data_IF_822274523439
#
_entry.id   IF_822274523439
#
_cell.length_a   1.000
_cell.length_b   1.000
_cell.length_c   1.000
_cell.angle_alpha   90.00
_cell.angle_beta   90.00
_cell.angle_gamma   90.00
#
_symmetry.space_group_name_H-M   'P 1'
#
loop_
_entity.id
_entity.type
_entity.pdbx_description
1 polymer ?
#
# COMPACT_ATOMS: atom_id res chain seq x y z
N UNK A 1 -31.24 19.56 7.43
CA UNK A 1 -30.31 20.81 6.44
C UNK A 1 -29.16 19.81 5.80
N UNK A 2 -29.27 20.29 4.28
CA UNK A 2 -27.97 20.12 3.29
C UNK A 2 -26.74 20.56 4.04
N UNK A 3 -26.04 19.63 4.78
CA UNK A 3 -24.61 20.59 5.13
C UNK A 3 -23.69 20.52 3.79
N UNK A 4 -22.80 21.51 3.25
CA UNK A 4 -21.55 21.61 2.69
C UNK A 4 -21.12 20.61 2.52
N UNK A 5 -20.08 19.62 1.39
CA UNK A 5 -18.98 18.80 2.06
C UNK A 5 -17.78 18.83 3.26
N UNK A 6 -17.91 20.47 3.17
CA UNK A 6 -16.46 21.19 3.53
C UNK A 6 -17.47 21.26 5.05
N UNK A 7 -18.41 21.39 5.61
CA UNK A 7 -19.07 21.34 7.22
C UNK A 7 -19.08 20.21 6.98
N UNK A 8 -18.91 19.16 6.48
CA UNK A 8 -18.95 17.44 7.03
C UNK A 8 -17.61 16.97 7.33
N UNK A 9 -16.57 17.56 6.77
CA UNK A 9 -15.22 17.75 7.14
C UNK A 9 -14.57 18.19 8.34
N UNK A 10 -14.97 19.18 8.89
CA UNK A 10 -14.78 20.01 9.82
C UNK A 10 -16.03 19.15 11.19
N UNK A 11 -16.93 18.80 11.13
CA UNK A 11 -17.43 18.43 11.88
C UNK A 11 -17.31 16.94 11.94
N UNK A 12 -17.21 16.15 11.05
CA UNK A 12 -16.22 14.99 11.34
C UNK A 12 -14.80 14.71 12.38
N UNK A 13 -13.73 15.47 11.99
CA UNK A 13 -12.71 16.03 12.31
C UNK A 13 -13.02 16.31 13.93
N UNK A 14 -13.99 17.14 14.42
CA UNK A 14 -14.77 17.86 15.31
C UNK A 14 -15.27 16.61 16.34
N UNK A 15 -16.19 15.60 15.27
CA UNK A 15 -16.69 14.01 16.09
C UNK A 15 -15.58 13.32 16.09
N UNK A 16 -14.50 13.06 15.60
CA UNK A 16 -13.43 12.04 15.97
C UNK A 16 -12.48 12.51 17.00
N UNK A 17 -12.17 14.03 17.59
CA UNK A 17 -11.57 14.47 18.34
C UNK A 17 -12.46 14.14 19.67
N UNK A 18 -14.10 14.34 19.15
CA UNK A 18 -14.88 14.20 20.52
C UNK A 18 -15.26 12.50 21.04
N UNK A 19 -15.25 11.69 19.68
CA UNK A 19 -15.09 10.30 20.26
C UNK A 19 -13.86 9.63 20.68
N UNK A 20 -13.32 9.55 21.55
CA UNK A 20 -12.18 9.07 22.31
C UNK A 20 -10.80 8.50 21.46
N UNK A 21 -10.72 8.89 20.24
CA UNK A 21 -9.92 8.61 19.71
C UNK A 21 -8.70 9.37 19.56
N UNK A 22 -7.69 8.63 20.72
CA UNK A 22 -6.38 8.92 20.65
C UNK A 22 -5.03 8.82 19.44
N UNK A 23 -4.86 10.14 18.80
CA UNK A 23 -3.80 9.94 17.71
C UNK A 23 -2.22 9.13 17.91
N UNK A 24 -2.38 8.35 17.12
CA UNK A 24 -0.61 7.86 16.98
C UNK A 24 0.17 8.51 17.63
N UNK A 25 0.36 9.74 17.72
CA UNK A 25 1.42 10.40 18.03
C UNK A 25 0.77 11.05 19.42
N UNK A 26 2.04 10.67 20.23
CA UNK A 26 1.36 10.92 22.02
C UNK A 26 0.94 12.22 22.12
N UNK A 27 0.80 13.23 23.16
CA UNK A 27 0.52 14.37 23.68
C UNK A 27 1.80 15.17 23.98
N UNK A 28 2.62 14.41 24.41
CA UNK A 28 4.04 15.02 25.02
C UNK A 28 4.81 15.40 23.64
N UNK A 29 4.96 14.55 22.71
CA UNK A 29 5.48 14.73 21.03
C UNK A 29 4.82 16.08 20.66
N UNK A 30 3.80 16.29 20.47
CA UNK A 30 2.95 16.91 20.02
C UNK A 30 3.33 18.41 20.67
N UNK A 31 2.89 18.68 22.00
CA UNK A 31 3.53 19.42 23.20
C UNK A 31 5.02 20.35 22.85
N UNK A 32 6.18 19.41 22.66
CA UNK A 32 6.94 19.21 22.42
C UNK A 32 6.89 20.70 20.76
N UNK A 33 6.87 19.61 20.14
CA UNK A 33 7.06 20.19 18.62
C UNK A 33 5.95 21.72 18.99
N UNK A 34 4.80 22.26 19.60
CA UNK A 34 3.92 23.43 19.76
C UNK A 34 5.16 24.34 20.30
N UNK A 35 5.47 24.11 21.29
CA UNK A 35 6.55 25.07 22.05
C UNK A 35 8.09 25.47 21.47
N UNK A 36 8.29 24.18 20.88
CA UNK A 36 9.27 24.51 19.94
C UNK A 36 9.31 25.44 18.84
N UNK A 37 7.93 25.29 18.58
CA UNK A 37 7.61 26.97 17.66
C UNK A 37 7.15 28.31 18.40
N UNK A 38 6.99 28.07 19.25
CA UNK A 38 6.80 29.25 20.04
C UNK A 38 5.19 29.46 20.46
N UNK A 39 5.00 27.89 20.21
CA UNK A 39 2.81 28.25 20.07
C UNK A 39 2.76 26.90 21.45
N UNK A 40 1.76 27.76 22.36
CA UNK A 40 1.23 26.83 23.44
C UNK A 40 -0.08 27.07 23.28
N UNK A 41 -1.14 25.96 23.52
CA UNK A 41 -2.64 26.19 23.32
C UNK A 41 -2.82 24.91 24.65
N UNK A 42 -3.68 25.33 25.81
CA UNK A 42 -4.72 24.34 26.72
C UNK A 42 -5.66 23.19 26.20
N UNK A 43 -6.12 23.87 25.07
CA UNK A 43 -7.29 22.65 24.54
C UNK A 43 -6.59 21.61 24.07
N UNK A 44 -6.82 20.83 23.82
CA UNK A 44 -6.42 19.09 24.01
C UNK A 44 -6.86 19.06 22.48
N UNK A 45 -7.92 19.57 21.78
CA UNK A 45 -8.55 18.82 20.72
C UNK A 45 -7.54 19.88 19.95
N UNK A 46 -7.08 20.74 20.01
CA UNK A 46 -5.93 21.60 19.08
C UNK A 46 -4.37 20.46 19.18
N UNK A 47 -3.82 19.91 19.72
CA UNK A 47 -3.06 19.08 20.08
C UNK A 47 -3.65 17.60 18.70
N UNK A 48 -4.69 17.52 18.74
CA UNK A 48 -5.20 16.12 18.34
C UNK A 48 -5.41 16.34 17.29
N UNK A 49 -6.02 17.48 16.55
CA UNK A 49 -6.48 17.83 14.90
C UNK A 49 -5.38 18.08 14.12
N UNK A 50 -3.37 18.57 15.38
CA UNK A 50 -2.47 18.68 14.42
C UNK A 50 -2.06 17.54 14.25
N UNK A 51 -2.04 16.72 15.53
CA UNK A 51 -1.39 15.18 15.70
C UNK A 51 -2.33 13.93 14.50
N UNK A 52 -3.32 14.06 14.51
CA UNK A 52 -4.21 13.72 13.19
C UNK A 52 -4.04 14.08 12.14
N UNK A 53 -3.39 15.48 11.67
CA UNK A 53 -3.26 15.77 10.46
C UNK A 53 -2.00 15.66 9.90
N UNK A 54 -0.83 15.79 11.10
CA UNK A 54 0.47 15.24 10.41
C UNK A 54 0.49 13.42 10.51
N UNK A 55 -0.69 12.31 11.18
CA UNK A 55 -0.51 11.49 10.91
C UNK A 55 -0.75 11.33 9.33
N UNK A 56 -2.60 11.78 9.28
CA UNK A 56 -3.14 11.68 7.66
C UNK A 56 -2.04 12.41 6.48
N UNK A 57 -0.90 13.19 7.20
CA UNK A 57 -0.02 13.50 5.97
C UNK A 57 1.18 12.81 5.48
N UNK A 58 1.96 11.69 6.72
CA UNK A 58 2.67 11.01 6.48
C UNK A 58 2.05 9.49 5.86
N UNK A 59 0.83 9.03 6.28
CA UNK A 59 0.14 8.49 5.85
C UNK A 59 -0.27 8.17 3.76
N UNK A 60 -0.42 9.45 3.43
CA UNK A 60 -0.57 9.60 2.17
C UNK A 60 0.43 9.63 1.16
N UNK A 61 2.07 10.40 1.95
CA UNK A 61 3.03 10.12 1.48
C UNK A 61 3.98 8.95 1.29
N UNK A 62 3.43 8.13 2.39
CA UNK A 62 3.50 6.44 2.12
C UNK A 62 2.60 5.67 1.57
N UNK A 63 1.56 6.03 1.10
CA UNK A 63 0.67 5.25 0.03
C UNK A 63 1.31 5.84 -1.15
N UNK A 64 2.17 7.06 -1.65
CA UNK A 64 2.13 7.15 -2.54
C UNK A 64 3.64 6.43 -3.31
N UNK A 65 4.33 6.66 -1.79
CA UNK A 65 5.43 6.11 -1.60
C UNK A 65 5.99 4.41 -2.47
N UNK A 66 4.72 3.48 -2.00
CA UNK A 66 4.01 2.51 -2.16
C UNK A 66 3.66 1.80 -2.93
N UNK A 67 3.24 2.59 -3.79
CA UNK A 67 2.50 2.93 -5.12
C UNK A 67 3.94 3.19 -6.12
N UNK A 68 4.75 3.61 -6.07
CA UNK A 68 6.08 3.84 -6.69
C UNK A 68 6.94 2.39 -6.86
N UNK A 69 7.02 1.98 -5.59
CA UNK A 69 7.79 0.44 -5.44
C UNK A 69 6.65 -0.59 -5.62
N UNK A 70 5.88 -0.38 -5.88
CA UNK A 70 5.17 -2.00 -6.28
C UNK A 70 4.95 -1.59 -7.98
N UNK A 71 4.68 -0.07 -8.57
CA UNK A 71 4.80 -0.45 -10.32
C UNK A 71 6.38 -0.89 -10.36
N UNK A 72 7.74 -0.47 -10.05
CA UNK A 72 8.59 -0.69 -10.17
C UNK A 72 9.06 -2.18 -10.22
N UNK A 73 7.98 -2.80 -9.67
CA UNK A 73 8.06 -4.35 -9.21
C UNK A 73 7.56 -5.47 -10.06
N UNK A 74 8.47 -5.72 -10.95
CA UNK A 74 7.64 -6.27 -12.27
C UNK A 74 6.92 -7.82 -11.94
N UNK A 75 7.07 -8.17 -10.83
CA UNK A 75 6.57 -9.32 -9.64
C UNK A 75 5.65 -8.67 -9.36
N UNK A 76 5.49 -7.85 -9.29
CA UNK A 76 4.12 -7.17 -8.80
C UNK A 76 3.13 -6.72 -9.62
N UNK A 77 3.67 -6.24 -10.71
CA UNK A 77 2.93 -5.67 -11.91
C UNK A 77 2.03 -6.90 -12.47
N UNK A 78 2.59 -7.89 -13.20
CA UNK A 78 2.75 -9.05 -13.27
C UNK A 78 1.60 -10.00 -12.63
N UNK A 79 1.49 -10.19 -11.48
CA UNK A 79 0.64 -10.72 -10.47
C UNK A 79 -0.87 -9.86 -10.91
N UNK A 80 -0.75 -8.59 -10.76
CA UNK A 80 -1.95 -7.68 -10.74
C UNK A 80 -2.57 -7.92 -12.36
N UNK A 81 -1.80 -8.16 -12.78
CA UNK A 81 -2.29 -7.66 -14.48
C UNK A 81 -2.77 -9.48 -14.64
N UNK A 82 -2.50 -10.49 -14.34
CA UNK A 82 -3.28 -11.93 -14.58
C UNK A 82 -4.04 -12.38 -13.36
N UNK A 83 -4.50 -12.18 -12.15
CA UNK A 83 -5.28 -12.35 -11.27
C UNK A 83 -5.92 -13.78 -11.57
N UNK A 84 -6.88 -13.43 -12.57
CA UNK A 84 -7.43 -14.81 -13.27
C UNK A 84 -6.94 -15.83 -13.89
N UNK A 85 -6.36 -15.38 -14.60
CA UNK A 85 -4.95 -16.61 -14.83
C UNK A 85 -4.51 -17.23 -13.90
N UNK A 86 -4.06 -16.63 -12.82
CA UNK A 86 -3.28 -17.29 -11.56
C UNK A 86 -3.94 -18.11 -11.07
N UNK A 87 -5.72 -17.89 -10.73
CA UNK A 87 -6.64 -18.38 -9.83
C UNK A 87 -7.25 -19.50 -10.36
N UNK A 88 -7.36 -19.74 -12.09
CA UNK A 88 -7.62 -20.53 -13.23
C UNK A 88 -6.12 -21.76 -13.11
N UNK A 89 -5.07 -21.32 -12.89
CA UNK A 89 -3.93 -22.54 -12.59
C UNK A 89 -4.68 -23.32 -10.95
N UNK A 90 -4.31 -22.68 -9.97
CA UNK A 90 -4.19 -22.86 -8.97
C UNK A 90 -5.42 -24.18 -8.21
N UNK A 91 -6.94 -23.60 -9.98
CA UNK A 91 -7.59 -24.18 -8.94
C UNK A 91 -7.76 -25.70 -9.88
N UNK A 92 -6.85 -25.87 -10.88
CA UNK A 92 -6.52 -26.77 -12.36
C UNK A 92 -5.61 -27.73 -11.17
N UNK A 93 -4.61 -26.87 -10.72
CA UNK A 93 -3.39 -27.88 -9.59
C UNK A 93 -4.80 -28.60 -8.95
N UNK A 94 -5.91 -28.24 -8.11
CA UNK A 94 -6.28 -28.99 -7.26
C UNK A 94 -7.16 -30.10 -7.69
N UNK A 95 -7.67 -30.05 -9.15
CA UNK A 95 -8.36 -31.05 -10.02
C UNK A 95 -7.37 -32.12 -10.25
N UNK A 96 -6.49 -31.76 -10.38
CA UNK A 96 -5.14 -33.31 -10.71
C UNK A 96 -5.12 -34.00 -9.50
N UNK A 97 -5.10 -33.38 -8.36
CA UNK A 97 -4.66 -33.98 -6.89
C UNK A 97 -5.53 -35.26 -6.94
N UNK A 98 -7.10 -34.80 -6.70
CA UNK A 98 -8.14 -36.09 -6.78
C UNK A 98 -8.08 -36.46 -7.65
N UNK A 99 -7.53 -37.28 -8.45
CA UNK A 99 -8.17 -38.09 -10.06
C UNK A 99 -6.96 -38.90 -10.12
N UNK A 100 -6.36 -39.52 -9.43
CA UNK A 100 -5.24 -40.34 -9.38
C UNK A 100 -6.48 -41.84 -8.53
N UNK A 101 -7.48 -42.15 -9.25
CA UNK A 101 -7.99 -43.46 -9.52
C UNK A 101 -9.02 -43.06 -10.13
N UNK A 102 -9.31 -43.66 -11.56
CA UNK A 102 -9.34 -45.33 -12.21
C UNK A 102 -9.26 -44.69 -13.65
N UNK A 103 -8.90 -45.48 -14.64
CA UNK A 103 -8.12 -45.35 -15.74
C UNK A 103 -9.50 -45.31 -16.86
N UNK A 104 -8.77 -45.15 -18.04
CA UNK A 104 -9.15 -45.82 -19.51
C UNK A 104 -10.01 -44.45 -20.31
N UNK A 105 -9.49 -44.63 -21.25
CA UNK A 105 -9.96 -43.96 -22.97
C UNK A 105 -11.14 -42.74 -23.23
N UNK A 106 -10.51 -41.85 -24.09
CA UNK A 106 -11.45 -41.24 -24.71
C UNK A 106 -10.76 -40.12 -25.46
N UNK A 107 -11.02 -40.29 -26.83
CA UNK A 107 -10.33 -39.07 -28.02
C UNK A 107 -11.30 -37.78 -27.50
N UNK A 108 -10.44 -36.57 -27.39
CA UNK A 108 -10.47 -35.31 -28.03
C UNK A 108 -9.36 -34.40 -28.80
N UNK A 109 -10.10 -34.27 -30.01
CA UNK A 109 -9.53 -33.65 -30.64
C UNK A 109 -9.54 -32.12 -30.13
N UNK A 110 -8.51 -31.24 -29.83
CA UNK A 110 -8.03 -30.18 -29.15
C UNK A 110 -6.66 -29.30 -29.49
N UNK A 111 -6.55 -28.42 -30.47
CA UNK A 111 -5.38 -27.49 -30.74
C UNK A 111 -4.59 -27.54 -29.49
N UNK A 112 -3.34 -27.97 -30.06
CA UNK A 112 -2.09 -27.90 -28.48
C UNK A 112 -1.83 -26.37 -28.80
N UNK A 113 -2.52 -25.15 -28.29
CA UNK A 113 -1.98 -24.32 -27.91
C UNK A 113 -0.32 -24.10 -26.98
N UNK A 114 0.62 -23.79 -27.35
CA UNK A 114 1.82 -23.91 -27.02
C UNK A 114 1.91 -23.35 -25.21
N UNK A 115 1.38 -24.43 -24.69
CA UNK A 115 2.43 -24.36 -23.45
C UNK A 115 3.60 -24.34 -23.13
N UNK A 116 4.44 -23.50 -22.93
CA UNK A 116 5.89 -23.41 -22.90
C UNK A 116 6.13 -22.04 -21.16
N UNK A 117 5.65 -21.70 -20.36
CA UNK A 117 5.60 -21.15 -19.74
C UNK A 117 5.36 -21.95 -18.14
N UNK A 118 5.25 -23.03 -18.20
CA UNK A 118 5.00 -24.08 -17.05
C UNK A 118 6.26 -24.30 -15.72
N UNK A 119 6.51 -23.32 -15.93
CA UNK A 119 8.29 -23.03 -14.90
C UNK A 119 8.43 -22.41 -13.59
N UNK A 120 8.28 -20.82 -14.63
CA UNK A 120 8.56 -19.66 -13.95
C UNK A 120 8.13 -18.59 -12.79
N UNK A 121 6.73 -18.97 -12.63
CA UNK A 121 6.09 -18.26 -12.56
C UNK A 121 5.97 -18.20 -10.70
N UNK A 122 6.45 -19.37 -9.60
CA UNK A 122 6.46 -19.73 -8.39
C UNK A 122 7.72 -19.41 -8.09
N UNK A 123 9.02 -19.55 -8.55
CA UNK A 123 10.13 -18.85 -7.58
C UNK A 123 10.32 -17.48 -7.33
N UNK A 124 9.63 -16.39 -7.97
CA UNK A 124 9.71 -15.30 -7.89
C UNK A 124 8.93 -14.58 -7.44
N UNK A 125 7.84 -15.29 -7.05
CA UNK A 125 6.75 -14.34 -6.26
C UNK A 125 6.35 -14.71 -4.74
N UNK A 126 6.88 -15.93 -3.90
CA UNK A 126 6.89 -15.91 -2.95
C UNK A 126 8.41 -14.71 -2.05
N UNK A 127 9.73 -14.43 -2.24
CA UNK A 127 10.71 -13.75 -1.93
C UNK A 127 10.55 -12.00 -2.26
N UNK A 128 9.61 -12.03 -2.89
CA UNK A 128 9.85 -10.00 -2.98
C UNK A 128 9.20 -9.65 -1.97
N UNK A 129 9.70 -9.19 -0.43
CA UNK A 129 9.32 -8.32 0.27
C UNK A 129 9.22 -6.80 -0.38
N UNK A 130 7.90 -5.79 -0.14
CA UNK A 130 7.80 -5.22 -0.53
C UNK A 130 9.25 -3.99 0.54
N UNK A 131 10.01 -3.23 0.21
CA UNK A 131 11.27 -2.57 0.61
C UNK A 131 10.71 -0.82 0.22
N UNK A 132 10.98 0.30 1.43
CA UNK A 132 10.68 0.99 0.89
C UNK A 132 12.07 1.65 0.51
N UNK A 133 12.46 1.89 -0.26
CA UNK A 133 13.38 2.47 -0.87
C UNK A 133 13.96 3.84 -1.17
N UNK A 134 15.00 4.14 -0.63
CA UNK A 134 15.09 6.01 -1.10
C UNK A 134 15.04 6.44 -2.24
N UNK A 135 15.01 5.60 -3.63
CA UNK A 135 14.40 6.37 -4.74
C UNK A 135 12.72 6.23 -5.01
N UNK A 136 12.45 4.93 -4.26
CA UNK A 136 10.90 5.04 -4.22
C UNK A 136 10.27 6.41 -3.75
N UNK A 137 10.44 6.94 -2.16
CA UNK A 137 11.02 7.77 -1.50
C UNK A 137 10.96 9.46 -2.19
N UNK A 138 12.48 9.61 -3.02
CA UNK A 138 12.92 10.44 -3.56
C UNK A 138 11.77 11.08 -4.80
N UNK A 139 11.39 9.90 -5.30
CA UNK A 139 10.24 10.22 -6.57
C UNK A 139 9.35 10.53 -5.77
N UNK A 140 8.64 9.98 -4.86
CA UNK A 140 6.97 10.34 -3.92
C UNK A 140 7.47 11.70 -3.41
N UNK A 141 8.29 12.08 -2.75
CA UNK A 141 8.27 13.63 -2.15
C UNK A 141 9.02 14.99 -3.15
N UNK A 142 9.37 13.95 -4.41
CA UNK A 142 9.04 15.14 -5.49
C UNK A 142 8.03 16.04 -5.70
N UNK A 143 6.66 14.83 -5.88
CA UNK A 143 5.71 15.17 -6.04
C UNK A 143 5.10 15.98 -5.40
N UNK A 144 5.51 16.62 -3.54
CA UNK A 144 5.33 17.29 -2.83
C UNK A 144 5.96 18.54 -3.10
N UNK A 145 7.16 18.84 -3.48
CA UNK A 145 8.29 19.59 -3.51
C UNK A 145 9.14 19.02 -3.02
N UNK A 146 9.68 18.34 -2.65
CA UNK A 146 10.32 18.13 -1.92
C UNK A 146 11.89 17.15 -2.74
N UNK A 147 13.12 18.00 -3.03
CA UNK A 147 13.88 17.16 -3.31
C UNK A 147 15.34 16.79 -2.47
N UNK A 148 15.02 15.26 -2.34
CA UNK A 148 15.76 14.38 -1.65
C UNK A 148 16.95 13.51 -2.85
N UNK A 149 17.45 13.66 -3.70
CA UNK A 149 18.23 13.49 -4.61
C UNK A 149 19.86 13.24 -3.93
N UNK A 150 20.52 12.14 -3.29
CA UNK A 150 21.52 11.89 -2.60
C UNK A 150 22.24 10.70 -4.11
N UNK A 151 23.92 10.88 -4.11
CA UNK A 151 24.32 10.19 -4.97
C UNK A 151 24.48 8.68 -4.33
N UNK A 152 24.65 7.98 -5.17
CA UNK A 152 24.66 6.66 -4.92
C UNK A 152 26.14 6.02 -4.12
N UNK A 153 26.86 6.72 -5.11
CA UNK A 153 28.34 6.46 -4.36
C UNK A 153 28.86 8.37 -4.34
N UNK A 154 29.85 8.58 -3.08
CA UNK A 154 30.77 9.67 -3.72
C UNK A 154 32.20 9.01 -3.92
N UNK A 155 32.88 9.69 -5.00
CA UNK A 155 34.36 9.42 -5.65
C UNK A 155 35.27 10.07 -5.09
#
# INVERSE_FOLDING_TARGET
>A
PITSAKDKILQKMHELVVGDFAPIIPDAVTKYYLSKNGFESADVRVKWILALSTQKFISDIAQDAYEFSRIRSSSAVYNSANPQLRAKQLLQGQQFANQQSTGANGNSEGTCEPQTQLYASNAGNQQGYIVLTMEDLSNALCEYGVNTSGPNFYR
#
